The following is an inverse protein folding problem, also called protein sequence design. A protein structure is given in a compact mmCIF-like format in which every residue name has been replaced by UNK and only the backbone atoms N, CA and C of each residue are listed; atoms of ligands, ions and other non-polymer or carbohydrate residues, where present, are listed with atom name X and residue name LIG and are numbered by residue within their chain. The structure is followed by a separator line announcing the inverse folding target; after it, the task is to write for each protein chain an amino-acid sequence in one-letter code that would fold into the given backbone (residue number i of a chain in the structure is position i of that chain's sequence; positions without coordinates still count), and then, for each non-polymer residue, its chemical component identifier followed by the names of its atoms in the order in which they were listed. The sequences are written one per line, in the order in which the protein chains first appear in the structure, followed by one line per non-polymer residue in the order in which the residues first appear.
data_IF_301344608666
#
_entry.id   IF_301344608666
#
_cell.length_a   1.000
_cell.length_b   1.000
_cell.length_c   1.000
_cell.angle_alpha   90.00
_cell.angle_beta   90.00
_cell.angle_gamma   90.00
#
_symmetry.space_group_name_H-M   'P 1'
#
loop_
_entity.id
_entity.type
_entity.pdbx_description
1 polymer ?
#
# COMPACT_ATOMS: atom_id res chain seq x y z
N UNK A 1 -21.21 4.28 2.93
CA UNK A 1 -20.47 4.11 3.67
C UNK A 1 -19.08 3.67 3.78
N UNK A 2 -19.24 2.54 4.30
CA UNK A 2 -17.95 1.63 4.58
C UNK A 2 -17.04 1.55 3.01
N UNK A 3 -17.33 1.12 1.87
CA UNK A 3 -16.66 1.26 0.69
C UNK A 3 -16.21 2.67 0.92
N UNK A 4 -16.24 3.52 0.91
CA UNK A 4 -15.61 4.73 0.70
C UNK A 4 -14.61 4.71 1.73
N UNK A 5 -15.04 4.78 3.05
CA UNK A 5 -14.20 4.41 4.64
C UNK A 5 -12.92 3.42 4.10
N UNK A 6 -13.36 2.24 3.32
CA UNK A 6 -12.12 1.12 2.90
C UNK A 6 -11.26 2.01 1.86
N UNK A 7 -11.69 2.84 0.97
CA UNK A 7 -11.05 3.00 -0.36
C UNK A 7 -10.12 4.27 0.97
N UNK A 8 -10.72 5.04 1.47
CA UNK A 8 -9.58 6.51 1.97
C UNK A 8 -8.72 5.40 2.68
N UNK A 9 -9.20 4.35 3.48
CA UNK A 9 -8.15 3.92 4.65
C UNK A 9 -7.11 3.34 3.53
N UNK A 10 -7.48 2.90 2.58
CA UNK A 10 -6.47 2.45 1.53
C UNK A 10 -5.31 3.78 0.72
N UNK A 11 -6.00 4.49 0.14
CA UNK A 11 -5.54 5.39 -0.45
C UNK A 11 -4.18 5.94 0.56
N UNK A 12 -4.05 5.91 1.79
CA UNK A 12 -2.32 6.29 1.61
C UNK A 12 -1.19 5.23 1.47
N UNK A 13 -1.91 3.77 1.65
CA UNK A 13 -0.60 3.14 1.26
C UNK A 13 -0.63 3.12 0.01
N UNK A 14 -1.46 3.20 -1.07
CA UNK A 14 -1.33 2.96 -2.97
C UNK A 14 -0.54 4.34 -2.41
N UNK A 15 -0.48 5.83 -2.20
CA UNK A 15 0.37 6.61 -3.08
C UNK A 15 1.77 5.93 -2.52
N UNK A 16 2.58 5.05 -1.43
CA UNK A 16 4.36 5.49 -0.97
C UNK A 16 5.06 4.78 -2.96
N UNK A 17 4.10 3.59 -3.23
CA UNK A 17 5.10 3.34 -4.52
C UNK A 17 5.07 4.39 -5.81
N UNK A 18 3.93 5.19 -6.06
CA UNK A 18 4.45 6.51 -7.03
C UNK A 18 5.75 6.97 -6.59
N UNK A 19 5.11 7.63 -5.34
CA UNK A 19 6.34 8.22 -4.90
C UNK A 19 7.88 7.92 -4.51
N UNK A 20 7.86 6.78 -4.33
CA UNK A 20 9.63 6.04 -4.44
C UNK A 20 10.04 5.52 -5.94
N UNK A 21 8.84 5.53 -6.75
CA UNK A 21 9.28 5.17 -8.30
C UNK A 21 9.95 6.67 -9.16
N UNK A 22 8.81 7.75 -8.60
CA UNK A 22 9.21 8.80 -8.99
C UNK A 22 10.74 9.12 -8.74
N UNK A 23 11.35 8.87 -7.43
CA UNK A 23 12.34 9.40 -6.95
C UNK A 23 13.17 8.41 -7.63
N UNK A 24 13.03 7.11 -7.96
CA UNK A 24 13.96 6.18 -8.66
C UNK A 24 14.58 6.74 -9.88
N UNK A 25 13.47 7.13 -10.34
CA UNK A 25 13.18 7.25 -11.79
C UNK A 25 14.04 8.74 -12.50
N UNK A 26 14.22 9.46 -11.55
CA UNK A 26 14.80 10.76 -11.32
C UNK A 26 14.42 11.79 -12.73
N UNK A 27 13.28 11.96 -13.11
CA UNK A 27 12.65 12.81 -13.86
C UNK A 27 12.88 14.40 -13.78
N UNK A 28 13.51 14.97 -12.64
CA UNK A 28 13.59 16.21 -12.27
C UNK A 28 12.68 17.55 -12.76
N UNK A 29 12.52 18.56 -13.09
CA UNK A 29 11.14 18.93 -13.20
C UNK A 29 10.31 18.42 -13.57
N UNK A 30 10.13 17.46 -14.61
CA UNK A 30 8.87 16.36 -14.52
C UNK A 30 8.35 15.80 -13.78
N UNK A 31 9.07 15.60 -12.27
CA UNK A 31 8.63 14.38 -11.25
C UNK A 31 6.97 14.81 -10.64
N UNK A 32 6.92 15.81 -10.84
CA UNK A 32 5.40 16.37 -10.25
C UNK A 32 4.44 15.33 -11.34
N UNK A 33 4.86 16.34 -12.74
CA UNK A 33 3.46 15.23 -13.80
C UNK A 33 3.80 13.70 -13.60
N UNK A 34 5.15 13.52 -13.53
CA UNK A 34 4.62 11.75 -13.50
C UNK A 34 4.57 11.50 -11.99
N UNK A 35 4.35 12.27 -11.46
CA UNK A 35 3.86 11.32 -9.87
C UNK A 35 2.52 11.54 -10.09
N UNK A 36 1.74 12.29 -10.60
CA UNK A 36 0.41 12.48 -11.02
C UNK A 36 -0.06 11.40 -11.76
N UNK A 37 0.60 10.79 -12.79
CA UNK A 37 0.70 9.79 -13.97
C UNK A 37 0.34 8.73 -12.95
N UNK A 38 1.50 8.26 -11.72
CA UNK A 38 1.54 6.98 -11.69
C UNK A 38 0.90 6.42 -10.63
N UNK A 39 0.31 8.07 -10.11
CA UNK A 39 -0.48 8.03 -8.96
C UNK A 39 -2.24 7.54 -9.21
N UNK A 40 -2.18 8.63 -10.66
CA UNK A 40 -3.82 7.84 -11.12
C UNK A 40 -3.72 6.56 -11.78
N UNK A 41 -2.75 6.31 -12.50
CA UNK A 41 -2.74 4.79 -13.08
C UNK A 41 -2.77 3.58 -11.80
N UNK A 42 -2.04 3.64 -10.74
CA UNK A 42 -1.96 2.77 -9.55
C UNK A 42 -3.64 2.66 -9.02
N UNK A 43 -4.29 4.07 -8.67
CA UNK A 43 -5.83 3.58 -8.40
C UNK A 43 -6.91 3.09 -9.70
N UNK A 44 -6.68 3.56 -10.85
CA UNK A 44 -7.36 2.81 -11.90
C UNK A 44 -6.57 1.53 -11.67
N UNK A 45 -5.85 1.13 -11.77
CA UNK A 45 -5.11 -0.66 -11.71
C UNK A 45 -5.93 -1.16 -10.52
N UNK A 46 -5.66 -0.47 -9.28
CA UNK A 46 -5.85 -1.22 -8.27
C UNK A 46 -7.14 -1.51 -8.30
N UNK A 47 -8.08 -0.62 -8.61
CA UNK A 47 -9.76 -0.33 -8.61
C UNK A 47 -9.99 -1.70 -9.53
N UNK A 48 -9.70 -1.46 -10.48
CA UNK A 48 -9.97 -3.01 -11.84
C UNK A 48 -9.60 -4.05 -11.41
N UNK A 49 -8.28 -4.48 -10.31
CA UNK A 49 -7.50 -5.50 -10.03
C UNK A 49 -8.95 -6.15 -8.80
N UNK A 50 -9.38 -5.18 -8.25
CA UNK A 50 -10.35 -5.31 -6.81
C UNK A 50 -11.85 -5.71 -7.41
N UNK A 51 -11.87 -4.94 -8.87
CA UNK A 51 -13.30 -5.49 -9.10
C UNK A 51 -13.15 -6.96 -9.99
N UNK A 52 -12.04 -7.28 -10.05
CA UNK A 52 -11.88 -8.56 -11.21
C UNK A 52 -11.40 -9.77 -10.07
N UNK A 53 -10.85 -9.40 -9.17
CA UNK A 53 -10.67 -10.37 -7.65
C UNK A 53 -12.13 -10.60 -6.82
N UNK A 54 -12.70 -9.22 -6.99
CA UNK A 54 -13.83 -9.61 -6.14
C UNK A 54 -15.24 -10.55 -7.32
N UNK A 55 -14.92 -10.16 -8.70
CA UNK A 55 -16.26 -11.13 -9.54
C UNK A 55 -15.58 -12.11 -9.86
N UNK A 56 -14.73 -12.48 -10.47
CA UNK A 56 -13.76 -13.60 -11.43
C UNK A 56 -12.87 -14.32 -10.52
N UNK A 57 -12.30 -13.68 -9.82
CA UNK A 57 -11.12 -13.99 -9.18
C UNK A 57 -11.72 -15.20 -8.10
N UNK A 58 -10.72 -15.03 -7.08
CA UNK A 58 -11.52 -16.20 -5.59
C UNK A 58 -11.86 -15.57 -4.76
N UNK A 59 -13.01 -14.34 -5.87
CA UNK A 59 -14.16 -14.04 -4.96
C UNK A 59 -14.41 -13.63 -3.21
N UNK A 60 -12.65 -13.37 -2.85
CA UNK A 60 -11.98 -13.03 -2.11
C UNK A 60 -12.85 -11.52 -1.58
N UNK A 61 -12.93 -10.95 -0.25
CA UNK A 61 -13.29 -9.43 0.27
C UNK A 61 -12.13 -8.75 0.10
N UNK A 62 -10.97 -8.78 -0.76
CA UNK A 62 -9.58 -8.11 -0.20
C UNK A 62 -9.36 -6.65 -1.53
N UNK A 63 -8.69 -5.24 -0.98
CA UNK A 63 -8.56 -4.44 -1.67
C UNK A 63 -7.70 -4.56 -2.46
N UNK A 64 -6.58 -5.12 -3.62
CA UNK A 64 -5.64 -4.53 -4.47
C UNK A 64 -4.59 -3.97 -4.58
N UNK A 65 -3.48 -3.83 -3.99
CA UNK A 65 -2.62 -2.78 -4.19
C UNK A 65 -1.52 -3.29 -4.59
N UNK A 66 -0.27 -2.05 -4.65
CA UNK A 66 1.16 -2.33 -5.25
C UNK A 66 1.98 -3.33 -3.93
N UNK A 67 2.60 -4.51 -4.24
CA UNK A 67 3.14 -4.98 -2.99
C UNK A 67 4.52 -4.46 -2.62
N UNK A 68 4.65 -4.63 -1.21
CA UNK A 68 5.81 -3.69 -0.30
C UNK A 68 6.71 -5.03 -1.08
N UNK A 69 6.66 -6.35 -1.03
CA UNK A 69 7.84 -7.27 -1.66
C UNK A 69 8.97 -6.65 -3.08
N UNK A 70 8.50 -5.55 -3.53
CA UNK A 70 8.91 -4.88 -4.71
C UNK A 70 9.66 -4.03 -4.19
N UNK A 71 9.42 -3.26 -3.49
CA UNK A 71 10.44 -2.30 -3.09
C UNK A 71 12.05 -2.33 -2.88
N UNK A 72 11.81 -3.90 -2.09
CA UNK A 72 13.74 -4.01 -1.68
C UNK A 72 14.39 -4.07 -2.91
N UNK A 73 14.10 -4.80 -4.24
CA UNK A 73 14.51 -4.35 -5.83
C UNK A 73 14.17 -2.76 -6.19
N UNK A 74 13.77 -2.72 -5.71
CA UNK A 74 13.38 -0.84 -6.48
C UNK A 74 14.41 -0.73 -5.48
N UNK A 75 14.66 -0.20 -4.09
CA UNK A 75 15.83 0.17 -3.34
C UNK A 75 16.96 0.03 -4.05
N UNK A 76 17.57 -1.78 -4.35
CA UNK A 76 18.56 -1.95 -4.82
C UNK A 76 18.96 -1.68 -5.89
N UNK A 77 18.15 -1.52 -7.26
CA UNK A 77 17.81 -0.65 -8.58
C UNK A 77 18.49 0.62 -8.18
N UNK A 78 18.01 1.53 -7.46
CA UNK A 78 18.40 2.78 -6.50
C UNK A 78 19.86 2.83 -6.46
N UNK A 79 19.94 2.01 -5.96
CA UNK A 79 22.05 1.79 -5.26
C UNK A 79 22.63 1.50 -5.96
N UNK A 80 22.48 1.23 -7.48
CA UNK A 80 23.24 0.84 -8.44
C UNK A 80 23.76 2.24 -8.97
N UNK A 81 25.13 2.09 -9.17
CA UNK A 81 25.75 3.32 -9.61
C UNK A 81 25.34 3.94 -11.20
N UNK A 82 24.72 2.97 -11.71
CA UNK A 82 24.19 3.70 -13.43
C UNK A 82 23.03 4.54 -13.16
N UNK A 83 22.48 4.21 -12.49
CA UNK A 83 21.00 4.47 -11.96
C UNK A 83 21.43 5.94 -11.10
N UNK A 84 22.35 6.09 -10.38
CA UNK A 84 22.69 7.54 -9.27
C UNK A 84 22.01 8.30 -10.06
N UNK A 85 21.25 9.29 -9.50
CA UNK A 85 20.73 10.90 -10.27
C UNK A 85 21.74 12.20 -10.46
N UNK A 86 22.78 12.28 -11.00
CA UNK A 86 23.56 13.71 -11.30
C UNK A 86 22.61 14.97 -11.46
N UNK A 87 21.49 14.50 -11.46
CA UNK A 87 20.57 16.07 -12.02
C UNK A 87 19.58 16.45 -10.80
N UNK A 88 19.95 17.92 -10.35
CA UNK A 88 19.02 18.44 -9.38
C UNK A 88 17.45 18.37 -9.75
N UNK A 89 16.39 18.64 -8.55
CA UNK A 89 15.19 19.16 -9.04
C UNK A 89 14.66 20.28 -10.51
N UNK A 90 15.58 20.53 -10.15
CA UNK A 90 15.63 22.13 -11.28
C UNK A 90 15.70 22.05 -12.76
N UNK A 91 16.81 20.56 -13.18
CA UNK A 91 17.11 20.28 -14.55
C UNK A 91 16.45 20.06 -15.09
N UNK A 92 16.19 20.31 -16.46
CA UNK A 92 15.57 19.54 -17.09
C UNK A 92 16.33 18.30 -17.88
N UNK A 93 15.79 17.40 -17.60
CA UNK A 93 15.63 15.96 -17.63
C UNK A 93 15.38 15.53 -18.95
N UNK A 94 16.38 15.34 -19.98
CA UNK A 94 15.85 14.46 -22.09
C UNK A 94 14.75 13.66 -21.33
N UNK A 95 13.27 13.19 -22.05
CA UNK A 95 12.52 12.64 -21.63
C UNK A 95 12.79 10.99 -21.67
N UNK A 96 14.02 10.94 -23.07
CA UNK A 96 14.41 9.67 -23.27
C UNK A 96 15.13 9.05 -21.96
N UNK A 97 15.42 9.35 -20.83
CA UNK A 97 16.64 9.06 -19.98
C UNK A 97 15.44 8.51 -18.28
N UNK A 98 14.45 9.14 -18.30
CA UNK A 98 13.54 8.84 -17.73
C UNK A 98 12.89 7.66 -17.64
N UNK A 99 12.21 8.14 -19.05
CA UNK A 99 11.26 7.03 -19.42
C UNK A 99 12.23 5.43 -19.55
N UNK A 100 13.04 5.48 -20.18
CA UNK A 100 14.14 3.89 -20.45
C UNK A 100 14.30 3.04 -18.82
N UNK A 101 14.59 4.22 -17.68
CA UNK A 101 14.33 3.78 -16.68
C UNK A 101 13.04 3.33 -16.28
N UNK A 102 11.93 4.02 -16.27
CA UNK A 102 10.66 3.56 -15.89
C UNK A 102 10.27 2.40 -17.02
N UNK A 103 10.66 1.92 -18.03
CA UNK A 103 10.70 0.91 -18.93
C UNK A 103 11.13 -0.02 -18.45
N UNK A 104 12.20 -0.33 -17.96
CA UNK A 104 13.43 -1.22 -17.60
C UNK A 104 12.90 -1.71 -16.25
N UNK A 105 12.44 -0.81 -14.80
CA UNK A 105 11.82 -0.99 -13.79
C UNK A 105 10.35 -2.00 -14.12
N UNK A 106 9.25 -1.41 -15.54
CA UNK A 106 8.27 -1.76 -15.50
C UNK A 106 8.44 -3.40 -16.46
N UNK A 107 9.25 -3.23 -17.22
CA UNK A 107 9.30 -4.52 -18.04
C UNK A 107 9.80 -5.82 -17.23
N UNK A 108 10.72 -5.28 -15.96
CA UNK A 108 11.52 -6.49 -14.85
C UNK A 108 10.22 -7.10 -13.73
N UNK A 109 9.35 -5.76 -13.90
CA UNK A 109 7.79 -6.31 -12.97
C UNK A 109 6.94 -7.10 -13.72
N UNK A 110 7.03 -6.63 -14.79
CA UNK A 110 6.34 -7.88 -16.07
C UNK A 110 6.66 -9.22 -16.36
N UNK A 111 8.07 -9.01 -16.35
CA UNK A 111 8.72 -10.55 -16.64
C UNK A 111 8.85 -11.32 -15.42
N UNK A 112 8.42 -10.61 -13.79
CA UNK A 112 8.34 -11.46 -12.81
C UNK A 112 6.85 -12.44 -12.97
N UNK A 113 6.23 -11.23 -13.30
CA UNK A 113 4.34 -11.72 -13.13
C UNK A 113 4.01 -12.71 -14.09
N UNK A 114 4.80 -12.60 -15.49
CA UNK A 114 5.25 -14.04 -16.01
C UNK A 114 5.38 -15.41 -15.63
N UNK A 115 6.61 -14.94 -14.76
CA UNK A 115 7.32 -15.88 -13.97
C UNK A 115 6.52 -16.79 -12.89
N UNK A 116 5.23 -16.05 -12.46
CA UNK A 116 4.20 -16.29 -11.40
C UNK A 116 2.99 -17.03 -11.64
N UNK A 117 3.16 -16.62 -13.02
CA UNK A 117 1.82 -17.43 -13.48
C UNK A 117 2.31 -18.68 -14.16
N UNK A 118 3.52 -19.07 -14.80
CA UNK A 118 4.71 -19.91 -15.11
C UNK A 118 4.52 -21.72 -13.82
N UNK A 119 5.06 -20.12 -12.66
CA UNK A 119 5.63 -20.94 -11.12
C UNK A 119 4.06 -21.74 -10.90
N UNK A 120 2.88 -21.19 -10.98
CA UNK A 120 1.27 -21.07 -10.75
C UNK A 120 1.08 -22.42 -11.87
N UNK A 121 0.95 -22.07 -13.04
CA UNK A 121 0.53 -23.55 -14.14
C UNK A 121 1.00 -24.57 -14.11
N UNK A 122 2.53 -24.76 -13.84
CA UNK A 122 3.12 -25.83 -13.09
C UNK A 122 2.88 -26.54 -12.22
N UNK A 123 1.67 -25.78 -10.92
CA UNK A 123 1.50 -26.68 -9.65
C UNK A 123 2.72 -26.82 -8.68
N UNK A 124 4.33 -25.85 -9.13
CA UNK A 124 4.98 -25.97 -8.02
C UNK A 124 4.85 -25.19 -6.80
N UNK A 125 3.74 -23.98 -7.12
CA UNK A 125 3.43 -23.41 -6.04
C UNK A 125 2.72 -23.38 -5.07
N UNK A 126 1.68 -24.83 -5.51
CA UNK A 126 1.42 -25.71 -4.42
C UNK A 126 2.20 -26.48 -3.56
N UNK A 127 3.41 -27.14 -3.85
CA UNK A 127 4.54 -27.72 -3.50
C UNK A 127 5.25 -26.99 -2.39
N UNK A 128 5.92 -25.65 -3.05
CA UNK A 128 6.02 -24.90 -2.45
C UNK A 128 5.30 -24.11 -0.68
N UNK A 129 4.02 -24.03 -1.20
CA UNK A 129 2.93 -23.55 0.07
C UNK A 129 2.95 -24.63 1.27
N UNK A 130 3.36 -26.36 0.93
CA UNK A 130 3.81 -26.80 1.99
C UNK A 130 4.68 -26.66 2.94
N UNK A 131 6.08 -26.37 2.15
CA UNK A 131 7.10 -25.52 2.80
C UNK A 131 6.76 -24.18 3.61
N UNK A 132 6.38 -23.34 3.04
CA UNK A 132 5.51 -21.86 3.38
C UNK A 132 4.77 -22.24 4.78
N UNK A 133 5.58 -22.02 6.17
CA UNK A 133 4.66 -22.09 7.23
C UNK A 133 4.50 -20.41 7.88
N UNK A 134 4.00 -20.85 9.25
CA UNK A 134 4.18 -19.33 9.67
C UNK A 134 5.59 -18.87 10.55
N UNK A 135 6.51 -19.98 10.98
CA UNK A 135 7.59 -20.03 11.30
C UNK A 135 8.82 -19.76 9.96
N UNK A 136 8.58 -19.57 9.11
CA UNK A 136 9.23 -19.26 7.55
C UNK A 136 8.68 -17.48 7.19
N UNK A 137 7.70 -17.74 7.42
CA UNK A 137 7.02 -16.24 6.81
C UNK A 137 7.08 -15.11 7.69
N UNK A 138 7.01 -15.13 9.47
CA UNK A 138 7.21 -14.13 10.37
C UNK A 138 8.65 -13.71 9.73
N UNK A 139 9.49 -14.58 9.85
CA UNK A 139 11.21 -14.19 9.34
C UNK A 139 11.14 -13.39 8.25
N UNK A 140 10.73 -13.94 7.26
CA UNK A 140 10.67 -13.13 5.80
C UNK A 140 10.23 -11.70 6.20
N UNK A 141 8.86 -11.61 6.80
CA UNK A 141 8.17 -10.04 6.69
C UNK A 141 8.54 -9.37 7.86
N UNK A 142 9.58 -9.75 8.67
CA UNK A 142 10.38 -8.96 9.38
C UNK A 142 11.45 -8.12 8.68
N UNK A 143 12.48 -9.71 7.63
CA UNK A 143 13.69 -9.00 6.72
C UNK A 143 12.71 -7.84 5.92
N UNK A 144 11.38 -8.51 5.36
CA UNK A 144 11.34 -7.00 4.40
C UNK A 144 10.82 -6.00 5.11
N UNK A 145 10.49 -5.71 6.10
CA UNK A 145 10.57 -4.47 6.80
C UNK A 145 11.32 -3.82 7.15
N UNK A 146 12.53 -4.60 7.75
CA UNK A 146 13.82 -3.60 7.61
C UNK A 146 14.66 -3.52 6.64
N UNK A 147 13.91 -3.89 5.81
CA UNK A 147 14.95 -3.71 4.43
C UNK A 147 14.74 -1.94 4.03
N UNK A 148 13.31 -1.81 4.66
CA UNK A 148 12.51 -0.36 4.64
C UNK A 148 12.90 1.20 5.59
N UNK A 149 13.40 0.60 6.46
CA UNK A 149 14.07 1.24 7.46
C UNK A 149 14.58 2.56 7.22
N UNK A 150 15.86 2.16 6.14
CA UNK A 150 17.03 3.40 6.09
C UNK A 150 16.01 4.36 5.04
N UNK A 151 14.94 3.75 4.40
CA UNK A 151 14.30 4.48 3.28
C UNK A 151 13.16 5.66 4.25
N UNK A 152 12.69 5.21 5.25
CA UNK A 152 12.17 5.85 6.40
C UNK A 152 12.87 6.66 7.00
N UNK A 153 14.15 6.14 7.66
CA UNK A 153 15.52 7.28 8.57
C UNK A 153 15.72 8.51 7.33
N UNK A 154 16.05 8.62 5.94
CA UNK A 154 15.87 9.17 4.84
C UNK A 154 14.78 10.10 4.66
N UNK A 155 13.81 9.95 4.81
CA UNK A 155 12.42 10.64 4.54
C UNK A 155 12.14 11.53 5.88
N UNK A 156 12.50 10.58 7.07
CA UNK A 156 12.15 11.68 8.01
C UNK A 156 13.56 12.74 9.33
N UNK A 157 14.32 12.25 8.58
CA UNK A 157 15.71 12.89 9.21
C UNK A 157 15.83 14.40 8.36
N UNK A 158 15.25 14.49 7.09
CA UNK A 158 15.12 15.74 6.29
C UNK A 158 14.70 17.18 7.08
N UNK A 159 13.63 16.86 7.53
CA UNK A 159 12.92 18.14 8.51
C UNK A 159 12.41 17.93 10.18
N UNK A 160 12.49 18.49 10.86
CA UNK A 160 11.79 18.05 12.63
C UNK A 160 10.14 18.59 12.24
N UNK A 161 9.80 18.98 11.52
CA UNK A 161 8.29 18.73 11.23
C UNK A 161 7.71 17.39 10.70
N UNK A 162 8.72 16.76 10.34
CA UNK A 162 8.38 15.06 9.99
C UNK A 162 7.80 14.43 11.29
N UNK A 163 9.09 14.66 12.10
CA UNK A 163 8.50 14.14 13.38
C UNK A 163 7.90 14.61 14.10
N UNK A 164 7.17 15.83 14.40
CA UNK A 164 5.86 16.33 15.03
C UNK A 164 4.68 15.76 13.27
N UNK A 165 4.57 16.00 12.81
CA UNK A 165 3.52 15.08 12.18
C UNK A 165 3.40 13.65 11.83
N UNK A 166 4.59 12.97 11.97
CA UNK A 166 4.62 11.61 12.80
C UNK A 166 3.86 11.41 14.06
N UNK A 167 4.69 12.05 15.43
CA UNK A 167 4.10 11.92 16.35
C UNK A 167 2.22 12.66 16.62
N UNK A 168 1.63 13.36 15.98
CA UNK A 168 0.12 13.69 15.31
C UNK A 168 -0.29 12.66 14.95
N UNK A 169 0.15 11.50 13.74
CA UNK A 169 -0.49 10.64 13.13
C UNK A 169 -0.80 9.58 14.37
N UNK A 170 0.55 9.28 14.98
CA UNK A 170 0.24 8.46 15.94
C UNK A 170 -0.29 8.70 16.77
N UNK A 171 -0.26 10.00 17.60
CA UNK A 171 -1.17 10.44 18.70
C UNK A 171 -2.50 10.29 18.17
N UNK A 172 -3.20 10.90 17.24
CA UNK A 172 -4.25 10.98 16.53
C UNK A 172 -4.82 9.12 16.54
N UNK A 173 -3.98 8.38 15.66
CA UNK A 173 -4.57 7.02 15.80
C UNK A 173 -4.62 6.49 17.01
N UNK A 174 -3.80 6.60 18.00
CA UNK A 174 -4.19 5.65 19.58
C UNK A 174 -5.13 6.70 20.14
N UNK A 175 -5.36 7.97 20.07
CA UNK A 175 -6.79 8.54 20.57
C UNK A 175 -8.03 8.30 20.12
N UNK A 176 -7.78 8.48 18.83
CA UNK A 176 -9.15 7.74 18.22
C UNK A 176 -9.34 6.30 18.22
N UNK A 177 -8.28 5.40 18.80
CA UNK A 177 -8.57 4.49 18.76
C UNK A 177 -9.64 4.11 20.13
N UNK A 178 -9.67 4.64 21.00
CA UNK A 178 -10.58 4.61 21.98
C UNK A 178 -11.93 5.46 22.03
N UNK A 179 -12.17 6.10 20.71
CA UNK A 179 -13.26 6.75 20.49
C UNK A 179 -14.36 5.38 20.02
N UNK A 180 -15.69 4.70 20.91
CA UNK A 180 -16.27 4.41 20.43
C UNK A 180 -18.06 5.08 20.17
N UNK A 181 -17.98 5.07 18.53
CA UNK A 181 -19.38 6.03 18.65
C UNK A 181 -20.39 4.93 18.51
N UNK A 182 -21.85 5.24 19.31
CA UNK A 182 -22.76 4.96 18.88
C UNK A 182 -23.55 5.19 17.74
N UNK A 183 -23.48 4.20 16.57
CA UNK A 183 -24.35 4.34 15.42
C UNK A 183 -25.78 3.89 15.72
N UNK A 184 -26.95 4.64 15.67
CA UNK A 184 -28.38 3.93 15.64
C UNK A 184 -28.49 3.24 13.86
N UNK A 185 -28.79 2.00 14.21
CA UNK A 185 -29.21 1.46 13.21
C UNK A 185 -30.82 1.13 13.03
N UNK A 186 -31.51 0.96 11.97
CA UNK A 186 -32.59 0.94 11.99
C UNK A 186 -32.87 -0.40 11.43
N UNK A 187 -33.59 -1.26 12.45
CA UNK A 187 -33.95 -2.80 12.15
C UNK A 187 -35.00 -3.30 11.50
N UNK A 188 -35.36 -3.30 10.29
CA UNK A 188 -36.31 -3.33 9.39
C UNK A 188 -37.60 -4.59 10.06
N UNK A 189 -36.56 -6.14 10.64
CA UNK A 189 -37.64 -6.89 11.44
C UNK A 189 -37.86 -6.43 12.70
N UNK A 190 -37.52 -5.58 13.34
CA UNK A 190 -38.25 -5.59 15.09
C UNK A 190 -38.53 -4.19 15.01
N UNK A 191 -38.64 -3.51 14.06
CA UNK A 191 -39.44 -2.05 14.36
C UNK A 191 -39.19 -1.05 14.87
N UNK A 192 -37.77 -1.23 15.52
CA UNK A 192 -36.84 -0.56 16.58
C UNK A 192 -35.73 0.15 16.03
N UNK A 193 -34.97 1.08 16.78
CA UNK A 193 -33.69 1.44 16.55
C UNK A 193 -32.92 0.70 17.70
N UNK A 194 -31.87 0.76 17.27
CA UNK A 194 -30.65 -0.05 17.75
C UNK A 194 -29.94 0.48 17.95
N UNK A 195 -28.99 0.96 19.09
CA UNK A 195 -27.53 1.99 19.13
C UNK A 195 -26.56 0.73 19.64
N UNK A 196 -25.65 0.26 18.72
CA UNK A 196 -24.83 -0.63 18.76
C UNK A 196 -23.17 0.55 18.77
N UNK A 197 -22.65 0.36 19.94
CA UNK A 197 -20.98 0.63 19.83
C UNK A 197 -20.32 0.13 18.71
N UNK A 198 -19.75 0.80 18.13
CA UNK A 198 -19.05 0.72 16.79
C UNK A 198 -17.71 1.30 17.07
N UNK A 199 -16.95 0.56 16.64
CA UNK A 199 -15.43 1.25 16.77
C UNK A 199 -14.88 2.06 15.55
N UNK A 200 -15.24 3.30 15.22
CA UNK A 200 -15.69 4.37 13.33
C UNK A 200 -13.85 3.67 13.12
N UNK A 201 -12.87 3.59 13.64
CA UNK A 201 -11.57 3.41 13.06
C UNK A 201 -10.68 1.86 13.64
N UNK A 202 -11.88 1.18 13.38
CA UNK A 202 -10.90 -0.60 14.14
C UNK A 202 -11.10 -0.54 12.29
N UNK A 203 -9.72 -1.94 12.25
CA UNK A 203 -9.70 -2.51 11.22
C UNK A 203 -11.26 -3.24 11.00
N UNK A 204 -12.12 -2.81 10.29
CA UNK A 204 -13.85 -3.45 10.34
C UNK A 204 -13.71 -4.98 9.72
N UNK A 205 -14.31 -5.90 10.16
CA UNK A 205 -14.54 -6.97 9.90
C UNK A 205 -15.56 -7.14 8.60
N UNK A 206 -15.83 -5.76 8.05
CA UNK A 206 -17.16 -5.77 7.01
C UNK A 206 -16.68 -6.34 5.37
N UNK A 207 -16.41 -7.94 5.37
CA UNK A 207 -16.19 -8.71 4.57
C UNK A 207 -17.18 -8.94 3.33
N UNK A 208 -17.91 -7.56 3.27
CA UNK A 208 -19.10 -7.97 2.20
C UNK A 208 -18.60 -7.61 0.62
N UNK A 209 -18.97 -8.30 -0.47
CA UNK A 209 -18.16 -8.26 -1.97
C UNK A 209 -18.40 -7.12 -2.31
N UNK A 210 -19.68 -6.15 -2.06
CA UNK A 210 -20.45 -5.27 -2.64
C UNK A 210 -19.83 -3.85 -2.10
N UNK A 211 -19.03 -4.37 -1.08
CA UNK A 211 -18.40 -2.93 -0.38
C UNK A 211 -17.81 -2.83 -1.05
N UNK A 212 -16.39 -4.03 -0.84
CA UNK A 212 -15.17 -4.01 -1.97
C UNK A 212 -15.42 -3.72 -3.23
N UNK A 213 -16.18 -3.99 -3.94
CA UNK A 213 -16.83 -3.09 -5.38
C UNK A 213 -16.66 -1.67 -5.68
N UNK A 214 -17.55 -1.20 -4.43
CA UNK A 214 -18.51 0.13 -4.50
C UNK A 214 -16.86 1.01 -3.96
N UNK A 215 -15.91 0.24 -3.33
CA UNK A 215 -14.62 1.24 -3.20
C UNK A 215 -13.38 1.03 -4.28
N UNK A 216 -13.65 -0.04 -5.45
CA UNK A 216 -12.49 -0.57 -6.28
C UNK A 216 -13.20 0.39 -7.47
N UNK A 217 -14.72 0.40 -7.73
CA UNK A 217 -15.26 1.92 -8.20
C UNK A 217 -15.07 3.05 -8.37
N UNK A 218 -14.78 3.52 -6.88
CA UNK A 218 -14.39 4.83 -6.07
C UNK A 218 -12.94 5.10 -6.50
N UNK A 219 -12.32 4.34 -6.39
CA UNK A 219 -10.57 4.53 -7.01
C UNK A 219 -10.84 4.72 -8.26
N UNK A 220 -11.54 3.32 -9.01
CA UNK A 220 -11.42 4.22 -10.44
C UNK A 220 -11.63 5.61 -10.91
N UNK A 221 -13.30 5.85 -10.23
CA UNK A 221 -12.94 7.14 -10.47
C UNK A 221 -11.89 8.47 -9.78
N UNK A 222 -11.55 8.15 -8.96
CA UNK A 222 -10.35 8.98 -8.12
C UNK A 222 -9.31 9.27 -9.13
N UNK A 223 -9.36 7.94 -9.80
CA UNK A 223 -7.82 7.82 -10.54
C UNK A 223 -7.77 8.68 -11.98
N UNK A 224 -9.36 8.60 -12.12
CA UNK A 224 -9.62 9.08 -13.49
C UNK A 224 -9.64 11.02 -13.62
N UNK A 225 -9.81 11.35 -12.47
CA UNK A 225 -10.10 12.44 -12.13
C UNK A 225 -8.57 12.94 -11.83
N UNK A 226 -7.40 13.38 -12.73
CA UNK A 226 -5.61 13.53 -12.44
C UNK A 226 -5.73 14.75 -11.75
N UNK A 227 -6.76 15.75 -11.20
CA UNK A 227 -6.63 16.78 -10.74
C UNK A 227 -6.62 16.43 -9.01
N UNK A 228 -7.38 14.79 -8.83
CA UNK A 228 -7.15 14.41 -7.50
C UNK A 228 -5.76 14.02 -7.09
N UNK A 229 -5.35 13.44 -8.27
CA UNK A 229 -4.17 13.15 -8.01
C UNK A 229 -2.87 14.14 -8.24
N UNK A 230 -3.21 15.36 -8.77
CA UNK A 230 -2.52 16.20 -8.51
C UNK A 230 -2.09 16.88 -7.29
N UNK A 231 -3.32 16.99 -6.62
CA UNK A 231 -3.89 17.42 -5.26
C UNK A 231 -2.73 16.28 -4.09
N UNK A 232 -2.66 15.08 -4.75
CA UNK A 232 -1.88 13.82 -3.72
C UNK A 232 -1.15 13.62 -3.83
N UNK A 233 -0.51 14.19 -5.15
CA UNK A 233 1.01 14.43 -5.29
C UNK A 233 1.54 15.78 -4.93
N UNK A 234 1.01 16.63 -4.54
CA UNK A 234 1.40 17.96 -3.92
C UNK A 234 1.96 17.26 -2.05
N UNK A 235 1.70 15.96 -1.43
CA UNK A 235 1.73 15.63 -0.74
C UNK A 235 3.65 15.82 0.31
N UNK A 236 3.68 16.32 0.79
CA UNK A 236 5.43 16.11 1.47
C UNK A 236 5.41 14.89 2.35
N UNK A 237 6.95 14.89 1.64
CA UNK A 237 7.68 13.12 1.54
C UNK A 237 7.48 12.91 3.41
N UNK A 238 7.36 14.13 3.87
CA UNK A 238 7.31 13.50 5.18
C UNK A 238 6.59 12.79 5.53
N UNK A 239 5.13 12.78 5.32
CA UNK A 239 3.61 12.34 5.25
C UNK A 239 3.89 10.64 4.42
N UNK A 240 4.27 10.62 3.49
CA UNK A 240 4.85 9.71 2.44
C UNK A 240 6.06 8.47 3.41
N UNK A 241 6.68 9.14 4.45
CA UNK A 241 7.49 8.01 5.41
C UNK A 241 6.56 8.05 6.52
N UNK A 242 5.48 8.48 7.11
CA UNK A 242 5.04 8.40 8.02
C UNK A 242 4.04 7.16 7.85
N UNK A 243 3.35 7.34 6.82
CA UNK A 243 2.78 6.02 6.12
C UNK A 243 3.65 5.06 6.15
N UNK A 244 4.75 5.29 5.09
CA UNK A 244 5.51 4.13 4.76
C UNK A 244 5.82 3.17 6.92
N UNK A 245 5.62 4.10 7.98
CA UNK A 245 6.08 3.58 9.07
C UNK A 245 4.82 2.93 9.59
N UNK A 246 3.79 3.16 9.51
CA UNK A 246 2.20 2.73 9.67
C UNK A 246 2.19 1.30 8.77
N UNK A 247 2.48 1.51 7.72
CA UNK A 247 2.45 -0.10 6.82
C UNK A 247 3.43 -0.95 7.60
N UNK A 248 5.08 -0.36 8.12
CA UNK A 248 5.81 -2.03 9.09
C UNK A 248 5.09 -1.81 9.61
N UNK A 249 4.50 -1.30 10.86
CA UNK A 249 4.12 -1.55 12.06
C UNK A 249 2.84 -2.57 11.71
N UNK A 250 2.12 -2.06 10.77
CA UNK A 250 0.87 -3.03 10.64
C UNK A 250 1.28 -4.57 10.57
N UNK A 251 2.69 -4.83 9.14
CA UNK A 251 3.13 -5.81 8.75
C UNK A 251 3.65 -6.39 9.75
N UNK A 252 4.54 -5.97 10.71
CA UNK A 252 5.45 -6.28 12.40
C UNK A 252 3.95 -6.64 12.72
N UNK A 253 3.18 -6.23 13.53
CA UNK A 253 1.87 -6.87 14.44
C UNK A 253 1.28 -8.12 14.05
N UNK A 254 0.74 -7.95 12.24
CA UNK A 254 0.38 -9.51 11.72
C UNK A 254 1.68 -10.47 11.75
N UNK A 255 2.78 -10.06 11.75
CA UNK A 255 3.76 -10.98 11.75
C UNK A 255 3.89 -11.93 13.05
N UNK A 256 3.69 -10.70 14.32
CA UNK A 256 4.06 -10.89 15.53
C UNK A 256 2.69 -11.86 16.20
N UNK A 257 1.53 -11.32 15.65
CA UNK A 257 -0.07 -12.45 15.80
C UNK A 257 0.18 -13.63 15.36
N UNK A 258 1.09 -13.88 14.19
CA UNK A 258 1.12 -15.14 13.73
C UNK A 258 2.27 -16.10 14.94
N UNK A 259 3.56 -15.29 15.18
CA UNK A 259 3.56 -15.96 15.81
C UNK A 259 3.49 -16.66 17.27
N UNK A 260 2.71 -15.33 17.87
CA UNK A 260 1.96 -15.73 19.14
C UNK A 260 0.92 -17.13 19.37
N UNK A 261 0.41 -16.92 17.56
CA UNK A 261 -0.85 -18.36 17.57
C UNK A 261 0.46 -19.62 17.75
N UNK A 262 1.20 -19.39 16.80
CA UNK A 262 2.25 -20.45 16.73
C UNK A 262 2.91 -20.71 18.40
N UNK A 263 3.20 -19.85 19.15
CA UNK A 263 3.42 -20.49 20.35
C UNK A 263 3.19 -20.75 21.25
N UNK A 264 1.48 -19.82 21.23
CA UNK A 264 0.12 -20.96 21.86
C UNK A 264 0.10 -22.18 21.65
N UNK A 265 0.32 -22.49 20.86
CA UNK A 265 -0.11 -24.14 20.12
C UNK A 265 1.12 -24.74 19.99
N UNK A 266 1.74 -24.99 20.37
CA UNK A 266 3.36 -26.39 20.28
C UNK A 266 3.11 -27.59 20.20
N UNK A 267 1.75 -27.58 19.52
CA UNK A 267 1.21 -29.32 19.46
C UNK A 267 1.11 -29.74 18.37
N UNK A 268 1.21 -28.60 17.22
CA UNK A 268 1.45 -29.12 15.43
C UNK A 268 2.59 -28.49 15.11
#
# INVERSE_FOLDING_TARGET
MFGFQQAMLCLSGLLVYPFLVSEAVCAGDATVQLRVQLIAATFVSCGIATIIQTTFGLRLCVLHGPAMAFLPPLLAYKALRASECTFTEQDTVSADIWQGRLQEISGSLLVACISFFVIGGTGLAGALARLIGPMTIVPLMILLTTSIVPTIESKLSLHWISLVMLVCIVAMAVYMEHLRVPIPYYSFKKKRVFTTKIRLFGQFPVASRTTMQIAGVLLILLGLFTKMAALLASIPDALVGGVLTMGISMIAGVAMSNLQVVFRNPSK
#
